data_IF_100584379013
#
_entry.id   IF_100584379013
#
_cell.length_a   1.000
_cell.length_b   1.000
_cell.length_c   1.000
_cell.angle_alpha   90.00
_cell.angle_beta   90.00
_cell.angle_gamma   90.00
#
_symmetry.space_group_name_H-M   'P 1'
#
loop_
_entity.id
_entity.type
_entity.pdbx_description
1 polymer ?
#
# COMPACT_ATOMS: atom_id res chain seq x y z
N UNK A 1 -43.93 -51.73 -16.84
CA UNK A 1 -42.66 -51.01 -17.51
C UNK A 1 -43.23 -49.50 -17.68
N UNK A 2 -42.75 -48.20 -16.91
CA UNK A 2 -42.58 -47.13 -17.02
C UNK A 2 -41.43 -46.67 -15.92
N UNK A 3 -40.35 -46.03 -16.40
CA UNK A 3 -39.33 -45.47 -15.45
C UNK A 3 -39.92 -44.28 -14.92
N UNK A 4 -39.59 -44.36 -13.83
CA UNK A 4 -39.85 -42.97 -12.76
C UNK A 4 -38.52 -42.45 -12.52
N UNK A 5 -37.92 -41.31 -13.24
CA UNK A 5 -37.09 -40.22 -13.11
C UNK A 5 -37.04 -39.58 -11.84
N UNK A 6 -36.36 -40.06 -10.64
CA UNK A 6 -36.08 -38.78 -9.79
C UNK A 6 -34.90 -37.78 -10.03
N UNK A 7 -36.19 -36.37 -9.65
CA UNK A 7 -35.25 -35.26 -9.77
C UNK A 7 -35.12 -35.12 -8.76
N UNK A 8 -33.15 -35.02 -8.62
CA UNK A 8 -32.36 -34.56 -7.75
C UNK A 8 -32.29 -32.85 -7.95
N UNK A 9 -33.30 -31.84 -7.26
CA UNK A 9 -32.88 -30.53 -7.42
C UNK A 9 -32.21 -30.05 -6.33
N UNK A 10 -30.83 -30.22 -6.59
CA UNK A 10 -29.45 -29.70 -5.42
C UNK A 10 -30.10 -27.88 -5.52
N UNK A 11 -29.95 -28.42 -3.73
CA UNK A 11 -30.28 -26.78 -3.76
C UNK A 11 -28.71 -26.04 -3.63
N UNK A 12 -28.35 -25.10 -4.51
CA UNK A 12 -27.67 -24.62 -4.19
C UNK A 12 -27.75 -23.84 -3.63
N UNK A 13 -26.65 -23.46 -2.48
CA UNK A 13 -26.52 -22.54 -1.33
C UNK A 13 -25.94 -21.18 -1.69
N UNK A 14 -26.93 -20.46 -1.99
CA UNK A 14 -26.37 -18.89 -2.70
C UNK A 14 -25.35 -17.95 -1.37
N UNK A 15 -24.08 -18.22 -1.00
CA UNK A 15 -22.78 -17.63 -1.00
C UNK A 15 -23.00 -16.82 -1.85
N UNK A 16 -23.37 -15.80 -2.00
CA UNK A 16 -22.57 -14.23 -2.36
C UNK A 16 -21.53 -13.96 -1.87
N UNK A 17 -20.58 -14.54 -2.35
CA UNK A 17 -19.00 -14.06 -2.34
C UNK A 17 -19.29 -12.18 -2.88
N UNK A 18 -19.28 -11.44 -2.08
CA UNK A 18 -18.88 -10.51 -2.70
C UNK A 18 -18.05 -9.80 -3.24
N UNK A 19 -18.29 -9.02 -4.89
CA UNK A 19 -16.68 -9.24 -5.69
C UNK A 19 -15.84 -8.63 -4.94
N UNK A 20 -14.04 -8.59 -5.34
CA UNK A 20 -13.24 -7.73 -4.83
C UNK A 20 -13.40 -6.60 -4.82
N UNK A 21 -13.78 -6.09 -5.99
CA UNK A 21 -14.21 -4.61 -5.64
C UNK A 21 -15.15 -4.14 -4.70
N UNK A 22 -16.34 -4.69 -4.42
CA UNK A 22 -17.36 -4.40 -3.32
C UNK A 22 -16.54 -4.30 -1.98
N UNK A 23 -15.54 -5.65 -1.88
CA UNK A 23 -15.02 -5.85 -0.67
C UNK A 23 -13.60 -4.21 -0.20
N UNK A 24 -13.40 -3.75 -1.33
CA UNK A 24 -12.40 -2.84 -1.65
C UNK A 24 -13.44 -2.03 -1.12
N UNK A 25 -14.37 -1.34 -1.81
CA UNK A 25 -15.06 -0.35 -2.05
C UNK A 25 -15.60 -0.07 -0.56
N UNK A 26 -15.90 -1.09 0.51
CA UNK A 26 -16.51 -0.98 1.86
C UNK A 26 -15.22 -0.05 2.51
N UNK A 27 -14.06 -0.80 2.85
CA UNK A 27 -13.14 0.01 3.52
C UNK A 27 -12.50 1.15 2.89
N UNK A 28 -12.79 1.77 1.56
CA UNK A 28 -12.47 2.70 0.80
C UNK A 28 -13.12 3.86 1.45
N UNK A 29 -14.42 3.74 1.30
CA UNK A 29 -15.36 4.72 1.45
C UNK A 29 -15.04 5.83 2.90
N UNK A 30 -14.91 4.75 4.07
CA UNK A 30 -14.80 5.74 5.04
C UNK A 30 -13.19 6.09 5.08
N UNK A 31 -12.16 5.76 4.74
CA UNK A 31 -10.57 6.32 4.29
C UNK A 31 -10.92 7.46 3.62
N UNK A 32 -11.67 7.37 2.60
CA UNK A 32 -12.17 8.74 1.47
C UNK A 32 -12.71 9.76 2.43
N UNK A 33 -13.56 9.76 3.13
CA UNK A 33 -14.36 10.56 4.03
C UNK A 33 -13.47 10.94 5.30
N UNK A 34 -12.65 10.24 5.44
CA UNK A 34 -11.24 10.23 7.01
C UNK A 34 -10.41 11.77 5.93
N UNK A 35 -9.88 10.79 5.15
CA UNK A 35 -9.22 11.79 3.93
C UNK A 35 -9.07 13.25 4.22
N UNK A 36 -10.47 13.74 3.38
CA UNK A 36 -11.16 15.19 3.34
C UNK A 36 -11.04 15.92 4.32
N UNK A 37 -11.76 14.62 5.47
CA UNK A 37 -11.79 15.86 6.82
C UNK A 37 -10.27 16.16 7.09
N UNK A 38 -9.25 15.27 6.98
CA UNK A 38 -7.86 15.95 7.51
C UNK A 38 -7.06 16.62 6.54
N UNK A 39 -8.21 17.13 5.66
CA UNK A 39 -7.47 18.63 4.69
C UNK A 39 -7.67 19.67 5.21
N UNK A 40 -7.95 19.93 6.41
CA UNK A 40 -8.01 21.04 7.43
C UNK A 40 -6.86 21.57 7.87
N UNK A 41 -5.94 21.90 6.94
CA UNK A 41 -4.78 22.45 8.04
C UNK A 41 -4.48 22.82 8.92
N UNK A 42 -5.61 23.72 9.39
CA UNK A 42 -5.63 24.90 10.37
C UNK A 42 -5.49 26.47 9.33
N UNK A 43 -5.44 27.47 10.44
CA UNK A 43 -5.85 29.07 9.75
C UNK A 43 -4.39 29.74 9.47
N UNK A 44 -3.14 28.78 9.94
CA UNK A 44 -1.83 29.46 9.51
C UNK A 44 -1.31 28.80 8.04
N UNK A 45 -2.40 27.71 7.54
CA UNK A 45 -1.78 27.48 6.16
C UNK A 45 -1.87 28.01 5.06
N UNK A 46 -0.69 28.37 4.04
CA UNK A 46 -1.37 29.31 2.80
C UNK A 46 -2.46 28.60 1.98
N UNK A 47 -2.94 29.38 1.19
CA UNK A 47 -4.37 28.70 0.52
C UNK A 47 -3.52 28.44 -0.53
N UNK A 48 -2.16 28.43 -1.24
CA UNK A 48 -1.57 27.71 -2.02
C UNK A 48 -1.04 26.38 -1.76
N UNK A 49 -0.50 26.23 -0.52
CA UNK A 49 0.30 25.54 0.03
C UNK A 49 -0.91 24.25 0.45
N UNK A 50 -2.48 24.75 0.99
CA UNK A 50 -3.48 23.77 1.02
C UNK A 50 -3.74 23.40 0.17
N UNK A 51 -3.85 23.79 -1.29
CA UNK A 51 -4.51 23.66 -2.15
C UNK A 51 -3.33 22.46 -3.28
N UNK A 52 -2.50 22.45 -3.40
CA UNK A 52 -1.10 20.99 -3.54
C UNK A 52 -1.88 19.96 -2.83
N UNK A 53 -1.56 20.16 -1.40
CA UNK A 53 -1.81 18.86 -0.45
C UNK A 53 -2.87 18.23 -0.42
N UNK A 54 -4.10 19.11 -0.98
CA UNK A 54 -5.45 18.62 -1.11
C UNK A 54 -5.20 17.88 -2.54
N UNK A 55 -4.59 18.62 -3.37
CA UNK A 55 -4.35 18.05 -4.78
C UNK A 55 -3.63 16.66 -5.16
N UNK A 56 -2.98 16.55 -3.71
CA UNK A 56 -1.99 15.41 -3.85
C UNK A 56 -3.00 14.26 -3.18
N UNK A 57 -3.33 14.46 -1.95
CA UNK A 57 -3.73 13.51 -0.62
C UNK A 57 -5.27 12.81 -1.22
N UNK A 58 -6.08 13.62 -1.67
CA UNK A 58 -6.96 13.32 -2.44
C UNK A 58 -7.22 13.10 -4.24
N UNK A 59 -5.97 12.80 -4.57
CA UNK A 59 -6.13 12.36 -5.86
C UNK A 59 -6.37 11.00 -5.96
N UNK A 60 -7.01 10.52 -7.14
CA UNK A 60 -7.59 9.48 -7.56
C UNK A 60 -6.95 7.93 -7.18
N UNK A 61 -7.26 6.88 -6.51
CA UNK A 61 -6.42 5.63 -5.97
C UNK A 61 -6.81 4.71 -5.41
N UNK A 62 -6.31 3.55 -5.52
CA UNK A 62 -6.73 2.60 -4.64
C UNK A 62 -6.85 2.20 -2.91
N UNK A 63 -5.74 3.13 -2.52
CA UNK A 63 -5.94 3.49 -0.81
C UNK A 63 -5.44 2.63 -0.60
N UNK A 64 -4.52 1.24 -1.39
CA UNK A 64 -3.71 0.29 -0.55
C UNK A 64 -3.35 0.16 0.60
N UNK A 65 -2.79 1.10 1.26
CA UNK A 65 -2.10 1.59 2.54
C UNK A 65 -3.09 1.36 3.84
N UNK A 66 -3.84 2.63 3.73
CA UNK A 66 -4.98 2.72 4.64
C UNK A 66 -5.79 1.67 4.62
N UNK A 67 -6.06 0.65 3.32
CA UNK A 67 -7.01 -0.95 3.87
C UNK A 67 -6.13 -1.63 4.34
N UNK A 68 -5.10 -1.42 4.07
CA UNK A 68 -3.87 -2.33 5.32
C UNK A 68 -4.06 -2.31 6.61
N UNK A 69 -3.88 -0.82 6.80
CA UNK A 69 -4.37 -0.87 8.35
C UNK A 69 -5.73 -1.06 8.64
N UNK A 70 -7.03 -1.18 7.63
CA UNK A 70 -8.11 -1.63 8.13
C UNK A 70 -7.94 -2.88 8.06
N UNK A 71 -7.47 -3.23 7.11
CA UNK A 71 -7.93 -5.14 7.17
C UNK A 71 -6.66 -5.49 8.25
N UNK A 72 -5.74 -5.26 8.66
CA UNK A 72 -4.78 -5.88 9.99
C UNK A 72 -5.58 -5.37 11.19
N UNK A 73 -6.43 -4.38 11.57
CA UNK A 73 -7.03 -4.37 12.43
C UNK A 73 -8.36 -5.20 12.48
N UNK A 74 -9.36 -5.49 11.70
CA UNK A 74 -10.26 -6.63 11.30
C UNK A 74 -9.58 -7.42 11.89
N UNK A 75 -8.89 -8.28 11.39
CA UNK A 75 -8.30 -9.48 11.04
C UNK A 75 -7.58 -10.07 13.26
N UNK A 76 -7.20 -8.82 13.62
CA UNK A 76 -6.98 -9.03 14.82
C UNK A 76 -8.49 -8.79 15.89
N UNK A 77 -9.26 -8.34 15.56
CA UNK A 77 -10.26 -8.10 16.22
C UNK A 77 -11.35 -9.09 16.16
N UNK A 78 -11.94 -9.72 14.85
CA UNK A 78 -12.54 -11.20 14.79
C UNK A 78 -11.53 -12.21 15.21
N UNK A 79 -10.03 -12.57 14.88
CA UNK A 79 -9.96 -13.60 15.56
C UNK A 79 -9.67 -13.50 17.31
N UNK A 80 -9.65 -12.46 18.08
CA UNK A 80 -9.82 -12.02 19.49
C UNK A 80 -11.30 -11.89 19.72
N UNK A 81 -12.01 -11.38 19.39
CA UNK A 81 -13.56 -10.27 19.76
C UNK A 81 -14.65 -11.45 18.97
N UNK A 82 -14.17 -11.55 17.48
CA UNK A 82 -15.39 -12.10 16.33
C UNK A 82 -16.54 -11.08 16.13
N UNK A 83 -15.50 -9.80 16.81
CA UNK A 83 -16.18 -8.68 16.20
C UNK A 83 -15.51 -7.77 14.61
N UNK A 84 -16.29 -7.51 13.59
CA UNK A 84 -15.64 -7.08 12.42
C UNK A 84 -15.58 -5.74 12.84
N UNK A 85 -14.84 -5.01 11.71
CA UNK A 85 -14.53 -3.78 11.51
C UNK A 85 -16.28 -2.84 11.03
N UNK A 86 -16.79 -3.37 10.35
CA UNK A 86 -17.78 -2.84 10.04
C UNK A 86 -18.81 -2.59 10.72
N UNK A 87 -18.98 -3.61 11.58
CA UNK A 87 -20.00 -3.60 12.76
C UNK A 87 -19.64 -2.71 14.32
N UNK A 88 -18.03 -2.64 14.00
CA UNK A 88 -17.66 -1.55 15.11
C UNK A 88 -17.03 -0.79 14.99
N UNK A 89 -17.73 0.37 15.01
CA UNK A 89 -17.41 1.83 14.65
C UNK A 89 -16.38 2.23 15.39
N UNK A 90 -16.50 1.51 17.10
CA UNK A 90 -14.91 2.36 18.26
C UNK A 90 -14.00 1.43 17.03
N UNK A 91 -13.63 0.52 16.81
CA UNK A 91 -12.44 0.24 16.33
C UNK A 91 -12.56 1.07 15.00
N UNK A 92 -13.18 1.20 14.13
CA UNK A 92 -12.66 2.00 13.09
C UNK A 92 -12.03 3.05 13.05
N UNK A 93 -13.27 4.14 14.34
CA UNK A 93 -12.12 4.96 15.01
C UNK A 93 -11.16 5.46 15.52
N UNK A 94 -10.43 4.35 16.00
CA UNK A 94 -9.43 4.17 16.60
C UNK A 94 -8.37 4.00 15.98
N UNK A 95 -8.47 3.17 14.50
CA UNK A 95 -7.11 2.74 13.92
C UNK A 95 -7.24 3.70 12.56
N UNK A 96 -8.54 4.74 12.52
CA UNK A 96 -8.53 5.95 11.12
C UNK A 96 -7.42 6.58 11.53
N UNK A 97 -7.03 7.33 12.58
CA UNK A 97 -5.66 8.24 12.43
C UNK A 97 -4.49 7.17 11.66
N UNK A 98 -4.11 6.16 11.96
CA UNK A 98 -3.12 5.60 11.21
C UNK A 98 -3.52 5.10 9.79
N UNK A 99 -4.64 4.98 9.27
CA UNK A 99 -5.30 4.55 7.79
C UNK A 99 -4.65 6.33 7.37
N UNK A 100 -5.06 7.69 8.01
CA UNK A 100 -4.58 8.30 7.56
C UNK A 100 -3.20 9.00 7.17
N UNK A 101 -2.52 8.98 8.11
CA UNK A 101 -1.42 8.90 8.51
C UNK A 101 -0.64 8.62 7.48
N UNK A 102 -0.60 7.19 7.33
CA UNK A 102 0.50 6.53 6.36
C UNK A 102 0.07 6.69 5.11
N UNK A 103 -1.01 7.14 4.67
CA UNK A 103 -1.49 7.71 3.44
C UNK A 103 -1.05 9.48 2.89
N UNK A 104 -0.56 10.06 4.00
CA UNK A 104 0.02 11.00 4.11
C UNK A 104 1.47 11.20 3.72
N UNK A 105 2.20 10.03 4.84
CA UNK A 105 3.48 9.88 4.17
C UNK A 105 3.36 9.17 2.72
N UNK A 106 2.95 8.42 2.40
CA UNK A 106 2.09 7.96 0.66
C UNK A 106 2.32 9.18 -0.02
N UNK A 107 1.26 10.05 -0.17
CA UNK A 107 1.46 11.53 -0.75
C UNK A 107 2.60 11.95 -1.33
N UNK A 108 3.16 12.14 -0.08
CA UNK A 108 4.23 12.98 0.30
C UNK A 108 5.19 12.49 -0.77
N UNK A 109 5.36 11.05 -0.45
CA UNK A 109 6.58 10.32 -1.00
C UNK A 109 6.79 10.61 -3.26
N UNK A 110 5.28 10.32 -3.31
CA UNK A 110 5.00 10.58 -4.75
C UNK A 110 4.62 11.69 -5.03
N UNK A 111 4.64 13.01 -4.24
CA UNK A 111 4.75 14.24 -4.88
C UNK A 111 6.24 14.74 -4.95
N UNK A 112 6.97 13.64 -4.36
CA UNK A 112 8.77 14.38 -4.54
C UNK A 112 9.18 13.08 -5.33
N UNK A 113 8.77 11.80 -5.61
CA UNK A 113 9.04 10.91 -6.87
C UNK A 113 8.87 11.97 -8.15
N UNK A 114 7.67 12.44 -8.04
CA UNK A 114 7.44 13.08 -9.48
C UNK A 114 8.35 14.26 -9.62
N UNK A 115 8.96 14.91 -9.18
CA UNK A 115 10.01 16.20 -9.52
C UNK A 115 11.37 15.85 -10.18
N UNK A 116 11.38 16.76 -11.26
CA UNK A 116 12.44 16.68 -11.92
C UNK A 116 13.57 16.21 -11.57
N UNK A 117 14.31 16.41 -10.54
CA UNK A 117 15.61 16.01 -9.78
C UNK A 117 15.21 14.45 -9.61
N UNK A 118 14.02 13.53 -9.61
CA UNK A 118 13.41 12.55 -9.46
C UNK A 118 13.21 11.69 -10.44
N UNK A 119 12.16 10.93 -10.89
CA UNK A 119 11.51 10.04 -12.14
C UNK A 119 11.13 11.40 -13.20
N UNK A 120 10.80 12.87 -12.47
CA UNK A 120 10.42 13.57 -13.56
C UNK A 120 8.90 12.85 -14.45
N UNK A 121 8.02 13.08 -13.16
CA UNK A 121 6.78 12.51 -14.31
C UNK A 121 5.82 13.91 -14.60
N UNK A 122 5.27 13.88 -15.38
CA UNK A 122 4.47 15.17 -15.99
C UNK A 122 2.96 14.57 -15.41
N UNK A 123 2.72 13.04 -15.36
CA UNK A 123 1.48 12.69 -15.49
C UNK A 123 1.33 11.58 -14.28
N UNK A 124 0.66 12.14 -13.43
CA UNK A 124 0.42 10.56 -12.36
C UNK A 124 -1.33 9.87 -12.28
N UNK A 125 -1.71 9.01 -12.67
CA UNK A 125 -2.71 8.20 -13.46
C UNK A 125 -3.44 9.14 -13.81
N UNK A 126 -2.75 9.72 -15.20
CA UNK A 126 -4.07 10.86 -15.91
C UNK A 126 -4.18 11.99 -15.65
N UNK A 127 -3.96 12.51 -14.47
CA UNK A 127 -3.51 13.85 -14.28
C UNK A 127 -2.13 14.57 -14.20
N UNK A 128 -2.10 15.80 -14.31
CA UNK A 128 -0.65 16.55 -14.15
C UNK A 128 -0.06 16.24 -12.57
N UNK A 129 1.01 15.50 -12.69
CA UNK A 129 1.93 15.82 -11.16
C UNK A 129 1.87 17.56 -10.46
N UNK A 130 2.19 17.58 -9.31
CA UNK A 130 1.94 18.48 -8.41
C UNK A 130 3.04 19.62 -9.04
N UNK A 131 4.14 18.96 -9.05
CA UNK A 131 4.79 20.66 -9.91
C UNK A 131 4.43 20.78 -11.40
N UNK A 132 3.68 19.98 -11.90
CA UNK A 132 3.42 20.53 -13.39
C UNK A 132 1.73 21.70 -13.22
N UNK A 133 1.25 21.04 -12.49
CA UNK A 133 0.09 22.00 -11.83
C UNK A 133 -0.14 23.42 -11.07
N UNK A 134 1.19 22.91 -9.72
CA UNK A 134 1.22 24.36 -9.35
C UNK A 134 2.48 24.93 -9.85
N UNK A 135 3.67 24.58 -9.06
CA UNK A 135 5.54 24.48 -9.42
C UNK A 135 6.25 23.60 -8.80
N UNK A 136 7.30 23.84 -8.81
CA UNK A 136 8.47 22.69 -7.95
C UNK A 136 8.44 23.35 -6.95
N UNK A 137 8.84 24.43 -6.60
CA UNK A 137 8.98 24.36 -5.13
C UNK A 137 7.47 24.47 -4.15
N UNK A 138 6.11 25.19 -4.57
CA UNK A 138 5.03 24.83 -4.21
C UNK A 138 5.08 23.02 -3.97
N UNK A 139 5.64 22.06 -4.81
CA UNK A 139 5.61 20.43 -4.87
C UNK A 139 6.28 20.17 -3.51
N UNK A 140 7.72 21.02 -3.31
CA UNK A 140 8.36 20.40 -2.67
C UNK A 140 7.96 20.56 -1.54
N UNK A 141 7.52 21.93 -0.85
CA UNK A 141 7.18 22.67 0.78
C UNK A 141 5.76 21.19 0.52
N UNK A 142 4.47 21.20 -0.04
CA UNK A 142 3.55 20.64 -0.09
C UNK A 142 3.86 19.04 0.18
N UNK A 143 5.24 18.49 -0.15
CA UNK A 143 5.38 17.27 0.38
C UNK A 143 6.17 17.11 1.96
N UNK A 144 7.14 18.52 2.04
CA UNK A 144 7.55 18.12 3.21
C UNK A 144 6.14 18.55 4.82
N UNK A 145 5.48 19.25 3.93
CA UNK A 145 4.24 19.78 4.39
C UNK A 145 3.46 18.49 5.18
N UNK A 146 2.91 17.67 4.13
CA UNK A 146 2.38 16.38 4.45
C UNK A 146 3.20 15.57 4.93
N UNK A 147 4.17 15.53 5.03
CA UNK A 147 5.10 14.39 5.82
C UNK A 147 4.94 14.70 7.44
N UNK A 148 5.01 16.38 7.80
CA UNK A 148 5.07 16.65 9.27
C UNK A 148 3.44 16.51 9.46
N UNK A 149 2.38 16.71 8.81
CA UNK A 149 0.80 16.44 9.07
C UNK A 149 0.60 15.25 9.36
N UNK A 150 1.47 14.37 8.57
CA UNK A 150 0.86 13.09 9.09
C UNK A 150 1.41 12.72 10.67
N UNK A 151 2.64 12.90 11.28
CA UNK A 151 2.98 13.00 12.60
C UNK A 151 2.00 14.13 13.40
N UNK A 152 1.63 15.11 12.94
CA UNK A 152 0.14 16.27 13.57
C UNK A 152 -1.10 15.24 13.78
N UNK A 153 -1.35 14.54 12.79
CA UNK A 153 -2.57 13.90 12.77
C UNK A 153 -2.61 12.58 13.75
N UNK A 154 -1.54 12.24 13.95
CA UNK A 154 -1.55 10.78 14.78
C UNK A 154 -1.44 11.49 15.96
N UNK A 155 -0.94 12.61 16.46
CA UNK A 155 -0.70 13.50 17.45
C UNK A 155 -1.92 13.78 18.21
N UNK A 156 -2.48 14.45 17.55
CA UNK A 156 -4.01 15.03 17.83
C UNK A 156 -5.01 13.63 17.87
N UNK A 157 -5.31 12.62 17.23
CA UNK A 157 -6.06 11.81 16.91
C UNK A 157 -6.45 10.63 17.73
N UNK A 158 -4.76 10.03 18.15
CA UNK A 158 -4.55 8.86 19.24
C UNK A 158 -4.72 9.36 20.82
N UNK A 159 -5.45 8.95 21.14
CA UNK A 159 -5.76 9.33 23.00
C UNK A 159 -4.91 8.80 24.08
N UNK A 160 -4.63 7.87 23.77
CA UNK A 160 -3.77 6.75 24.23
C UNK A 160 -1.97 6.77 24.12
N UNK A 161 -1.39 7.67 25.21
CA UNK A 161 0.03 7.67 24.83
C UNK A 161 0.98 6.51 24.28
N UNK A 162 0.55 5.37 24.79
CA UNK A 162 1.53 4.07 24.51
C UNK A 162 1.16 3.99 22.93
N UNK A 163 -0.20 3.75 22.82
CA UNK A 163 0.02 3.53 21.22
C UNK A 163 0.01 4.68 20.31
N UNK A 164 0.04 6.27 20.66
CA UNK A 164 0.87 6.96 20.24
C UNK A 164 2.29 6.77 19.53
N UNK A 165 3.22 6.86 20.99
CA UNK A 165 4.21 6.33 20.97
C UNK A 165 4.75 5.23 19.91
N UNK A 166 4.00 4.62 20.43
CA UNK A 166 4.37 3.26 19.19
C UNK A 166 3.71 3.41 17.76
N UNK A 167 2.87 4.38 17.35
CA UNK A 167 2.41 4.62 15.86
C UNK A 167 3.26 5.38 15.53
N UNK A 168 3.83 6.32 15.98
CA UNK A 168 4.96 7.45 15.66
C UNK A 168 6.56 6.92 15.28
N UNK A 169 6.44 5.71 16.50
CA UNK A 169 7.66 4.94 16.38
C UNK A 169 7.77 4.12 14.96
N UNK A 170 6.62 3.49 14.59
CA UNK A 170 6.27 2.99 13.18
C UNK A 170 6.72 3.71 12.36
N UNK A 171 5.27 4.62 12.24
CA UNK A 171 5.66 5.72 11.02
C UNK A 171 6.85 6.33 10.99
N UNK A 172 7.33 6.93 11.97
CA UNK A 172 8.72 7.74 11.52
C UNK A 172 9.75 6.39 10.83
N UNK A 173 9.91 4.91 11.48
CA UNK A 173 10.98 4.19 10.85
C UNK A 173 10.76 3.98 9.51
N UNK A 174 9.61 3.61 9.21
CA UNK A 174 8.91 3.06 8.18
C UNK A 174 9.05 4.60 6.73
N UNK A 175 9.07 5.98 7.28
CA UNK A 175 9.39 7.18 6.67
C UNK A 175 11.21 7.91 6.38
N UNK A 176 11.81 6.84 7.28
CA UNK A 176 13.02 7.06 7.20
C UNK A 176 14.10 6.79 6.52
N UNK A 177 15.52 7.63 6.53
CA UNK A 177 16.27 7.34 5.91
C UNK A 177 17.14 5.92 5.73
N UNK A 178 16.48 4.96 6.68
CA UNK A 178 17.12 3.69 6.83
C UNK A 178 15.69 2.73 5.66
N UNK A 179 14.62 3.33 5.63
CA UNK A 179 13.70 2.69 4.78
C UNK A 179 13.00 3.72 3.52
N UNK A 180 12.01 4.25 3.92
CA UNK A 180 11.37 4.56 2.07
C UNK A 180 12.28 5.71 1.85
N UNK A 181 12.81 6.76 2.61
CA UNK A 181 13.81 7.37 2.18
C UNK A 181 15.08 6.78 1.13
N UNK A 182 15.50 6.14 1.98
CA UNK A 182 16.74 5.32 1.59
C UNK A 182 16.74 4.35 0.62
N UNK A 183 15.65 4.07 0.52
CA UNK A 183 15.33 3.19 -0.60
C UNK A 183 14.66 3.41 -2.12
N UNK A 184 14.67 4.87 -1.36
CA UNK A 184 14.36 6.04 -2.91
C UNK A 184 15.38 6.28 -3.31
N UNK A 185 16.47 6.75 -2.05
CA UNK A 185 17.72 7.10 -2.59
C UNK A 185 18.77 5.81 -3.28
N UNK A 186 18.68 4.78 -3.24
CA UNK A 186 19.43 3.61 -3.69
C UNK A 186 19.00 3.05 -4.76
N UNK A 187 17.39 3.52 -5.20
CA UNK A 187 16.43 3.05 -6.36
C UNK A 187 17.41 4.03 -7.38
N UNK A 188 17.08 5.76 -7.39
CA UNK A 188 17.84 6.69 -8.01
C UNK A 188 19.22 6.63 -8.42
N UNK A 189 20.17 5.87 -7.28
CA UNK A 189 21.67 5.23 -7.65
C UNK A 189 21.43 4.12 -8.35
N UNK A 190 20.59 3.74 -8.30
CA UNK A 190 20.59 2.21 -9.41
C UNK A 190 19.96 2.69 -10.52
N UNK A 191 19.57 3.52 -11.14
CA UNK A 191 19.23 4.07 -12.20
C UNK A 191 20.73 4.72 -12.88
N UNK A 192 21.37 5.56 -12.31
CA UNK A 192 21.95 6.92 -12.58
C UNK A 192 23.54 6.07 -12.84
N UNK A 193 23.98 4.97 -12.01
CA UNK A 193 25.28 4.34 -11.90
C UNK A 193 25.51 3.30 -12.81
N UNK A 194 26.39 3.01 -14.05
CA UNK A 194 27.26 2.07 -14.35
C UNK A 194 27.41 1.14 -13.58
N UNK A 195 26.95 0.77 -12.49
CA UNK A 195 27.67 -0.15 -11.25
C UNK A 195 28.14 -1.50 -12.04
N UNK A 196 29.32 -2.03 -11.24
CA UNK A 196 29.47 -3.64 -12.47
C UNK A 196 28.66 -4.62 -12.06
N UNK A 197 28.82 -5.43 -12.97
CA UNK A 197 27.38 -6.34 -13.22
C UNK A 197 27.16 -7.20 -12.03
N UNK A 198 28.27 -7.35 -11.14
CA UNK A 198 28.41 -7.88 -9.70
C UNK A 198 27.47 -7.41 -8.70
N UNK A 199 27.31 -6.21 -8.83
CA UNK A 199 25.94 -5.37 -7.78
C UNK A 199 25.03 -5.57 -8.39
N UNK A 200 24.54 -5.33 -9.27
CA UNK A 200 23.09 -5.99 -10.03
C UNK A 200 22.60 -7.11 -9.68
N UNK A 201 22.46 -7.80 -8.42
CA UNK A 201 21.93 -8.88 -8.14
C UNK A 201 20.28 -8.60 -7.59
N UNK A 202 19.71 -10.17 -7.51
CA UNK A 202 18.48 -9.82 -7.01
C UNK A 202 18.50 -9.51 -5.42
N UNK A 203 19.36 -9.98 -4.98
CA UNK A 203 19.27 -9.51 -3.25
C UNK A 203 19.28 -8.11 -3.14
N UNK A 204 20.33 -7.49 -4.08
CA UNK A 204 20.09 -5.99 -4.17
C UNK A 204 19.09 -5.37 -4.27
N UNK A 205 18.40 -5.45 -5.31
CA UNK A 205 16.60 -5.27 -5.92
C UNK A 205 15.77 -5.30 -4.44
N UNK A 206 15.92 -6.63 -3.90
CA UNK A 206 15.07 -6.85 -3.30
C UNK A 206 15.38 -5.95 -1.73
N UNK A 207 16.35 -5.58 -1.60
CA UNK A 207 16.68 -4.77 -0.64
C UNK A 207 16.19 -3.27 -0.70
N UNK A 208 16.39 -3.20 -1.93
CA UNK A 208 16.15 -1.13 -2.08
C UNK A 208 14.11 -1.51 -2.12
N UNK A 209 13.44 -2.65 -2.53
CA UNK A 209 12.13 -2.38 -2.52
C UNK A 209 11.36 -2.60 -1.19
N UNK A 210 12.30 -3.51 -0.64
CA UNK A 210 11.91 -4.10 0.97
C UNK A 210 11.90 -2.59 1.71
N UNK A 211 13.00 -1.51 1.44
CA UNK A 211 12.58 -0.42 2.00
C UNK A 211 12.08 0.68 1.45
N UNK A 212 12.26 0.68 0.02
CA UNK A 212 11.34 1.65 -0.84
C UNK A 212 9.96 1.63 -0.40
N UNK A 213 9.53 0.49 -0.89
CA UNK A 213 7.82 -0.18 -0.44
C UNK A 213 7.68 -1.03 0.82
N UNK A 214 8.25 -2.10 0.87
CA UNK A 214 7.79 -2.93 1.97
C UNK A 214 7.41 -2.48 2.80
N UNK A 215 8.34 -0.77 3.36
CA UNK A 215 8.81 -0.53 4.89
C UNK A 215 7.18 0.23 4.99
N UNK A 216 6.41 1.29 4.14
CA UNK A 216 5.24 1.29 4.29
C UNK A 216 4.23 0.29 4.39
N UNK A 217 4.42 -0.79 4.17
CA UNK A 217 3.48 -2.08 4.06
C UNK A 217 3.63 -2.89 4.74
N UNK A 218 4.56 -2.56 5.45
CA UNK A 218 4.40 -3.43 7.42
C UNK A 218 3.98 -1.84 7.96
N UNK A 219 4.32 -0.97 7.98
CA UNK A 219 3.99 -0.27 9.18
C UNK A 219 2.77 -0.17 8.86
N UNK A 220 1.86 0.15 7.42
CA UNK A 220 0.18 -0.21 7.66
C UNK A 220 0.13 -1.20 8.36
N UNK A 221 -0.09 -2.34 8.46
CA UNK A 221 -0.39 -3.58 8.96
C UNK A 221 -0.34 -3.28 10.44
N UNK A 222 1.07 -2.50 10.88
CA UNK A 222 1.32 -2.71 12.29
C UNK A 222 0.80 -1.57 13.14
N UNK A 223 0.10 -0.34 12.19
CA UNK A 223 -0.69 0.85 12.64
C UNK A 223 -1.59 -0.07 12.98
N UNK A 224 -2.46 -0.57 12.32
CA UNK A 224 -3.60 -1.31 12.31
C UNK A 224 -3.89 -2.05 13.66
N UNK A 225 -2.59 -3.58 13.61
CA UNK A 225 -2.27 -4.03 14.89
C UNK A 225 -2.26 -2.98 15.96
N UNK A 226 -1.30 -2.32 16.06
CA UNK A 226 -1.07 -1.70 17.27
C UNK A 226 -2.41 -0.91 17.79
N UNK A 227 -2.69 -0.23 17.01
CA UNK A 227 -4.04 0.58 17.17
C UNK A 227 -5.08 -0.29 17.96
N UNK A 228 -5.32 -1.13 17.34
CA UNK A 228 -6.40 -2.12 17.45
C UNK A 228 -5.98 -3.03 19.02
N UNK A 229 -5.13 -3.16 19.95
CA UNK A 229 -4.66 -3.67 20.41
C UNK A 229 -4.06 -5.23 20.46
N UNK A 230 -3.45 -5.45 19.47
CA UNK A 230 -3.09 -6.96 18.57
C UNK A 230 -1.86 -7.38 19.71
N UNK A 231 -1.86 -8.75 20.10
CA UNK A 231 -1.05 -9.51 20.81
C UNK A 231 0.07 -9.55 20.03
N UNK A 232 1.29 -9.59 20.82
CA UNK A 232 2.66 -10.04 19.74
C UNK A 232 3.12 -11.08 18.58
N UNK A 233 2.03 -12.21 19.18
CA UNK A 233 1.84 -13.63 18.29
C UNK A 233 1.26 -12.74 16.68
N UNK A 234 0.22 -12.24 16.94
CA UNK A 234 -0.62 -11.44 15.86
C UNK A 234 0.28 -10.43 15.12
N UNK A 235 0.65 -9.44 16.11
CA UNK A 235 2.20 -8.72 15.05
C UNK A 235 2.61 -9.13 14.47
N UNK A 236 3.38 -10.77 14.89
CA UNK A 236 4.44 -11.17 14.20
C UNK A 236 3.72 -12.04 12.70
N UNK A 237 3.18 -12.68 13.02
CA UNK A 237 1.90 -13.09 12.01
C UNK A 237 2.03 -11.85 10.66
N UNK A 238 1.46 -11.06 11.04
CA UNK A 238 1.07 -9.71 10.36
C UNK A 238 2.16 -8.98 9.76
N UNK A 239 3.71 -9.26 10.33
CA UNK A 239 4.86 -8.68 9.78
C UNK A 239 5.40 -9.91 8.94
N UNK A 240 5.12 -11.01 8.89
CA UNK A 240 5.83 -12.04 8.12
C UNK A 240 4.70 -12.19 6.67
N UNK A 241 3.60 -11.89 7.37
CA UNK A 241 2.69 -11.53 5.91
C UNK A 241 2.64 -10.15 4.98
N UNK A 242 3.49 -8.89 5.65
CA UNK A 242 3.55 -7.94 5.28
C UNK A 242 5.35 -8.05 4.13
N UNK A 243 5.92 -8.92 4.76
CA UNK A 243 6.84 -8.80 4.17
C UNK A 243 6.83 -9.83 3.03
N UNK A 244 6.58 -10.70 2.76
CA UNK A 244 5.98 -11.38 1.43
C UNK A 244 5.29 -10.52 0.61
N UNK A 245 4.43 -9.86 0.86
CA UNK A 245 2.95 -9.53 0.41
C UNK A 245 3.63 -7.83 -0.12
N UNK A 246 4.77 -7.27 0.59
CA UNK A 246 4.98 -5.82 -0.25
C UNK A 246 6.45 -6.18 -1.22
N UNK A 247 7.07 -7.38 -1.35
CA UNK A 247 7.79 -7.37 -1.96
C UNK A 247 6.91 -8.65 -3.10
N UNK A 248 6.00 -9.16 -3.06
CA UNK A 248 5.34 -9.53 -4.19
C UNK A 248 4.46 -8.68 -5.27
N UNK A 249 3.96 -7.36 -3.95
CA UNK A 249 3.67 -6.50 -4.98
C UNK A 249 4.34 -5.67 -5.86
N UNK A 250 5.89 -5.56 -5.48
CA UNK A 250 7.45 -4.79 -6.70
C UNK A 250 7.34 -5.89 -7.47
N UNK A 251 7.49 -7.42 -7.24
CA UNK A 251 7.59 -8.11 -8.54
C UNK A 251 6.85 -7.94 -9.63
N UNK A 252 5.47 -8.09 -9.16
CA UNK A 252 3.85 -8.28 -10.08
C UNK A 252 4.29 -6.73 -10.59
N UNK A 253 4.51 -5.54 -10.12
CA UNK A 253 4.39 -4.02 -11.16
C UNK A 253 5.76 -4.56 -11.47
N UNK A 254 6.98 -5.03 -11.83
CA UNK A 254 7.67 -5.11 -12.53
C UNK A 254 7.22 -5.88 -13.90
N UNK A 255 6.50 -6.91 -13.92
CA UNK A 255 6.11 -8.04 -14.24
C UNK A 255 5.11 -7.61 -14.98
N UNK A 256 4.34 -6.58 -14.86
CA UNK A 256 3.57 -5.69 -15.33
C UNK A 256 3.63 -5.11 -16.03
N UNK A 257 4.95 -4.15 -16.06
CA UNK A 257 5.61 -3.00 -16.50
C UNK A 257 5.72 -3.49 -18.05
N UNK A 258 6.84 -4.73 -17.48
CA UNK A 258 7.32 -5.56 -18.87
C UNK A 258 6.56 -5.78 -20.05
N UNK A 259 5.16 -6.68 -19.13
CA UNK A 259 4.74 -7.52 -20.30
C UNK A 259 3.52 -6.55 -20.74
N UNK A 260 3.20 -5.13 -20.30
CA UNK A 260 2.33 -4.04 -20.88
C UNK A 260 2.43 -3.56 -21.55
N UNK A 261 1.06 -3.82 -22.60
CA UNK A 261 1.50 -3.21 -23.98
C UNK A 261 0.71 -1.59 -23.99
N UNK A 262 1.55 -0.64 -24.53
CA UNK A 262 1.36 1.21 -24.09
C UNK A 262 0.06 1.14 -24.80
N UNK A 263 -0.96 0.57 -25.34
CA UNK A 263 -2.24 0.76 -25.36
C UNK A 263 -2.98 0.64 -24.42
N UNK A 264 -2.22 -0.27 -23.09
CA UNK A 264 -3.63 -0.67 -22.47
C UNK A 264 -3.17 0.31 -20.81
N UNK A 265 -1.90 0.65 -20.60
CA UNK A 265 -1.46 1.50 -19.37
C UNK A 265 -1.73 2.84 -19.22
N UNK A 266 -2.07 3.39 -20.12
CA UNK A 266 -1.89 5.08 -20.72
C UNK A 266 -0.66 5.51 -20.20
N UNK A 267 0.89 5.20 -19.86
CA UNK A 267 1.99 5.12 -19.28
C UNK A 267 2.73 4.80 -20.94
N UNK A 268 3.82 4.93 -20.80
CA UNK A 268 4.77 4.68 -21.89
C UNK A 268 4.72 3.36 -21.29
N UNK A 269 4.55 1.69 -21.84
CA UNK A 269 4.95 0.91 -21.08
C UNK A 269 6.50 0.27 -21.62
N UNK A 270 7.32 -0.09 -20.34
CA UNK A 270 8.49 -0.29 -20.51
C UNK A 270 9.86 1.03 -20.48
N UNK A 271 8.84 1.87 -19.75
CA UNK A 271 9.47 3.27 -18.88
C UNK A 271 10.38 2.56 -18.60
N UNK A 272 10.64 1.74 -17.43
CA UNK A 272 11.72 1.03 -16.26
C UNK A 272 13.07 0.38 -17.49
N UNK A 273 12.61 -0.08 -18.96
CA UNK A 273 13.92 -0.76 -19.44
C UNK A 273 14.76 0.70 -20.28
N UNK A 274 13.80 1.69 -20.43
CA UNK A 274 14.16 3.01 -21.21
C UNK A 274 15.33 3.75 -20.28
N UNK A 275 14.89 3.46 -19.33
CA UNK A 275 15.52 4.36 -17.98
C UNK A 275 16.86 3.31 -17.22
N UNK A 276 17.13 2.07 -17.88
CA UNK A 276 18.24 1.18 -17.46
C UNK A 276 18.02 0.76 -15.97
N UNK A 277 16.69 0.56 -15.34
CA UNK A 277 16.00 0.24 -14.06
C UNK A 277 15.78 -1.30 -13.96
N UNK A 278 16.80 -1.13 -12.66
CA UNK A 278 16.79 -3.05 -12.24
C UNK A 278 15.54 -3.27 -12.15
N UNK A 279 15.71 -4.34 -12.99
CA UNK A 279 14.03 -4.64 -12.42
C UNK A 279 13.76 -6.78 -12.48
N UNK A 280 12.78 -7.45 -11.83
CA UNK A 280 13.02 -8.66 -11.95
C UNK A 280 13.00 -9.41 -12.97
N UNK A 281 11.57 -8.73 -13.99
CA UNK A 281 11.94 -9.20 -15.49
C UNK A 281 13.15 -9.58 -16.15
N UNK A 282 13.92 -8.13 -15.92
CA UNK A 282 15.39 -8.02 -16.53
C UNK A 282 16.42 -8.83 -15.97
N UNK A 283 16.18 -9.31 -14.50
CA UNK A 283 17.19 -10.02 -13.65
C UNK A 283 17.02 -11.46 -14.26
N UNK A 284 16.05 -11.80 -14.01
CA UNK A 284 15.39 -13.26 -13.77
C UNK A 284 14.89 -13.92 -14.88
N UNK A 285 14.44 -13.09 -16.43
CA UNK A 285 13.26 -13.10 -17.16
C UNK A 285 11.80 -13.24 -16.60
N UNK A 286 10.99 -13.39 -17.46
CA UNK A 286 9.77 -12.97 -17.07
C UNK A 286 9.08 -14.11 -16.28
N UNK A 287 9.53 -15.45 -17.47
CA UNK A 287 8.93 -16.60 -16.07
C UNK A 287 9.65 -17.09 -15.09
N UNK A 288 10.58 -16.60 -14.27
CA UNK A 288 11.24 -16.95 -13.00
C UNK A 288 10.47 -15.58 -12.01
N UNK A 289 10.29 -14.78 -12.78
CA UNK A 289 9.59 -13.45 -11.54
C UNK A 289 7.73 -13.82 -11.70
N UNK A 290 7.68 -14.39 -12.39
CA UNK A 290 6.10 -14.59 -12.20
C UNK A 290 6.04 -15.65 -11.19
N UNK A 291 6.79 -16.78 -11.02
CA UNK A 291 6.85 -17.88 -10.30
C UNK A 291 7.44 -17.04 -8.43
N UNK A 292 8.24 -16.63 -9.14
CA UNK A 292 8.78 -15.60 -7.38
C UNK A 292 7.26 -15.25 -7.05
N UNK A 293 6.89 -14.29 -8.07
CA UNK A 293 5.60 -13.58 -7.21
C UNK A 293 4.39 -14.36 -6.90
N UNK A 294 4.08 -15.67 -7.61
CA UNK A 294 2.97 -16.75 -7.03
C UNK A 294 3.51 -17.24 -5.43
N UNK A 295 5.05 -17.38 -5.47
CA UNK A 295 5.73 -18.22 -4.20
C UNK A 295 5.64 -17.37 -3.06
N UNK A 296 5.96 -15.63 -3.32
CA UNK A 296 5.84 -14.96 -2.07
C UNK A 296 4.28 -14.82 -1.99
N UNK A 297 3.53 -14.84 -2.63
CA UNK A 297 1.77 -14.77 -2.26
C UNK A 297 1.47 -16.19 -1.65
N UNK A 298 2.17 -17.17 -1.97
CA UNK A 298 1.63 -18.53 -1.02
C UNK A 298 2.62 -18.02 0.16
N UNK A 299 3.29 -17.67 0.06
CA UNK A 299 4.24 -17.55 1.71
C UNK A 299 3.37 -16.46 2.36
N UNK A 300 3.03 -15.18 1.68
CA UNK A 300 1.91 -14.73 2.40
C UNK A 300 0.84 -15.05 3.33
N UNK A 301 -0.06 -16.05 2.03
CA UNK A 301 -1.13 -16.51 2.60
C UNK A 301 -0.76 -17.71 3.65
N UNK A 302 0.18 -18.40 3.56
CA UNK A 302 0.57 -18.65 4.84
C UNK A 302 0.44 -18.73 6.71
N UNK A 303 1.34 -16.88 6.35
CA UNK A 303 1.36 -15.93 7.55
C UNK A 303 -0.34 -15.89 8.21
N UNK A 304 -0.90 -15.79 6.90
CA UNK A 304 -2.43 -15.11 7.23
C UNK A 304 -3.11 -16.57 7.94
N UNK A 305 -2.88 -17.12 7.81
CA UNK A 305 -3.80 -18.38 8.14
C UNK A 305 -3.58 -18.27 9.70
N UNK A 306 -2.46 -17.85 10.46
CA UNK A 306 -2.23 -17.42 11.37
C UNK A 306 -3.80 -16.85 12.07
N UNK A 307 -4.94 -16.02 11.49
CA UNK A 307 -5.63 -15.54 11.73
C UNK A 307 -6.75 -16.66 11.65
N UNK A 308 -6.97 -17.74 10.83
CA UNK A 308 -7.98 -18.90 10.77
C UNK A 308 -9.26 -18.19 9.49
N UNK A 309 -10.09 -18.09 10.34
CA UNK A 309 -11.39 -17.46 9.56
C UNK A 309 -11.58 -16.16 9.60
N UNK A 310 -10.64 -15.36 10.12
CA UNK A 310 -10.38 -13.99 10.23
C UNK A 310 -9.65 -13.12 9.05
N UNK A 311 -9.11 -14.23 8.62
CA UNK A 311 -7.97 -14.33 7.42
C UNK A 311 -8.53 -13.84 6.15
N UNK A 312 -9.71 -13.50 6.26
CA UNK A 312 -10.78 -13.65 4.51
C UNK A 312 -10.05 -12.88 4.21
N UNK A 313 -10.16 -11.54 4.22
CA UNK A 313 -9.79 -10.17 3.63
C UNK A 313 -7.99 -10.41 3.56
N UNK A 314 -7.31 -10.64 3.97
CA UNK A 314 -6.35 -10.47 3.53
C UNK A 314 -5.60 -11.91 2.54
N UNK A 315 -5.98 -12.70 3.07
CA UNK A 315 -5.71 -13.81 1.70
C UNK A 315 -6.35 -13.51 0.51
N UNK A 316 -7.89 -12.96 0.58
CA UNK A 316 -8.26 -12.28 -0.63
C UNK A 316 -7.37 -11.13 -1.53
N UNK A 317 -6.89 -10.41 -0.41
CA UNK A 317 -6.02 -9.08 -0.60
C UNK A 317 -4.31 -10.11 -1.55
N UNK A 318 -4.03 -11.10 -0.93
CA UNK A 318 -3.03 -11.65 -1.40
C UNK A 318 -3.41 -12.12 -2.91
N UNK A 319 -3.98 -12.50 -2.87
CA UNK A 319 -4.75 -13.26 -4.62
C UNK A 319 -4.97 -11.61 -5.38
N UNK A 320 -5.53 -11.13 -5.01
CA UNK A 320 -5.98 -9.79 -5.45
C UNK A 320 -4.57 -8.91 -6.11
N UNK A 321 -3.18 -8.88 -5.42
CA UNK A 321 -2.10 -8.51 -6.02
C UNK A 321 -1.23 -9.24 -6.94
N UNK A 322 -1.48 -10.62 -6.94
CA UNK A 322 -1.28 -11.55 -7.93
C UNK A 322 -2.10 -11.18 -9.01
N UNK A 323 -3.20 -11.30 -9.27
CA UNK A 323 -4.27 -10.91 -10.16
C UNK A 323 -4.87 -9.72 -11.03
N UNK A 324 -4.31 -8.52 -10.25
CA UNK A 324 -3.90 -6.97 -10.99
C UNK A 324 -3.51 -7.32 -12.47
N UNK A 325 -4.06 -6.49 -13.18
CA UNK A 325 -3.87 -5.84 -14.70
C UNK A 325 -3.10 -4.91 -14.98
N UNK A 326 -3.00 -4.14 -13.77
CA UNK A 326 -2.60 -2.47 -13.51
C UNK A 326 -2.45 -2.11 -12.41
#
# INVERSE_FOLDING_TARGET
>A
LTHASANLQSASSGNTSLSGETMLGELRRPIETALQSACDFGQGCPDHLAAAMRYALLAPGKRLRPILVLMSAEACSLHSTGESIADNTRLLNQVMPGAVAVEMIHAYSLIHDDLPAMDDDDLRRGRPTVHIEFDEATAILAGDALQAEAFQHLCCHVSDPVKLAAAVSILSSAASASHLVGGQADDLKAENDHHPESVRSVDWLESIHRRKTGALFSASLDLGAVLSDATGEQRSALAGYASHLGLAFQVVDDYLDFTADAAVLGKRAGKDAERGKLTYPGLLGAQQAKEKAVSLIGSAKQEALFFGPAAKRLLWLADYVLERTH
#
